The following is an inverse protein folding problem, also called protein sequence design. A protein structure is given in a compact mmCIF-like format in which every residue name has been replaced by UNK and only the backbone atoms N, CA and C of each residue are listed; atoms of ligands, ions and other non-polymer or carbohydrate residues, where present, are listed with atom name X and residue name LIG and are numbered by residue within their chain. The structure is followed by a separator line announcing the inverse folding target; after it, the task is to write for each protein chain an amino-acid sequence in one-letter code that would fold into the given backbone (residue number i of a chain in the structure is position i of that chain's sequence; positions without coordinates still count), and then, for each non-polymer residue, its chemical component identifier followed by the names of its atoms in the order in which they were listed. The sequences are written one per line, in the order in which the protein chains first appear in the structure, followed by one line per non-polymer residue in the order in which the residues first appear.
data_IF_271720787983
#
_entry.id   IF_271720787983
#
_cell.length_a   1.000
_cell.length_b   1.000
_cell.length_c   1.000
_cell.angle_alpha   90.00
_cell.angle_beta   90.00
_cell.angle_gamma   90.00
#
_symmetry.space_group_name_H-M   'P 1'
#
loop_
_entity.id
_entity.type
_entity.pdbx_description
1 polymer ?
#
# COMPACT_ATOMS: atom_id res chain seq x y z
N UNK A 1 2.29 10.34 -6.57
CA UNK A 1 1.08 9.54 -6.26
C UNK A 1 1.07 8.70 -7.55
N UNK A 2 1.27 7.42 -6.16
CA UNK A 2 0.55 5.96 -7.49
C UNK A 2 -0.79 5.53 -6.60
N UNK A 3 -1.43 5.17 -7.54
CA UNK A 3 -2.82 4.52 -7.43
C UNK A 3 -3.16 3.23 -8.36
N UNK A 4 -3.24 1.69 -7.30
CA UNK A 4 -3.49 0.93 -7.66
C UNK A 4 -5.35 0.69 -7.71
N UNK A 5 -6.16 0.95 -8.45
CA UNK A 5 -7.62 -0.28 -8.51
C UNK A 5 -7.74 -1.36 -8.00
N UNK A 6 -8.23 -2.34 -7.41
CA UNK A 6 -8.42 -3.47 -6.84
C UNK A 6 -9.81 -3.89 -7.46
N UNK A 7 -9.99 -4.96 -8.15
CA UNK A 7 -11.44 -5.87 -7.78
C UNK A 7 -12.84 -5.58 -7.15
N UNK A 8 -11.93 -5.47 -5.57
CA UNK A 8 -12.94 -5.71 -4.34
C UNK A 8 -12.42 -4.50 -3.46
N UNK A 9 -12.79 -3.86 -2.32
CA UNK A 9 -12.18 -3.15 -1.09
C UNK A 9 -11.75 -4.36 -0.42
N UNK A 10 -11.91 -5.11 -0.71
CA UNK A 10 -11.15 -6.54 0.14
C UNK A 10 -9.82 -6.89 -0.32
N UNK A 11 -9.95 -6.59 -1.51
CA UNK A 11 -8.53 -7.39 -2.30
C UNK A 11 -7.74 -6.01 -2.01
N UNK A 12 -7.87 -4.81 -2.07
CA UNK A 12 -7.05 -3.33 -1.87
C UNK A 12 -6.90 -3.74 0.22
N UNK A 13 -7.44 -4.26 1.37
CA UNK A 13 -7.32 -4.11 2.21
C UNK A 13 -5.89 -5.47 2.27
N UNK A 14 -6.58 -6.25 1.76
CA UNK A 14 -5.46 -7.40 1.90
C UNK A 14 -3.95 -6.99 1.27
N UNK A 15 -3.82 -6.28 -0.28
CA UNK A 15 -2.66 -5.91 -0.36
C UNK A 15 -1.93 -4.71 0.74
N UNK A 16 -2.64 -3.97 1.43
CA UNK A 16 -1.95 -3.16 1.94
C UNK A 16 -1.67 -3.66 3.30
N UNK A 17 -2.52 -4.57 3.64
CA UNK A 17 -2.15 -5.53 4.88
C UNK A 17 -0.69 -6.18 4.76
N UNK A 18 -0.42 -6.71 3.54
CA UNK A 18 0.79 -7.74 3.38
C UNK A 18 2.08 -6.77 2.87
N UNK A 19 1.42 -5.37 2.41
CA UNK A 19 2.86 -4.52 2.10
C UNK A 19 3.18 -3.46 3.06
N UNK A 20 2.47 -3.33 4.13
CA UNK A 20 2.99 -2.46 5.29
C UNK A 20 4.03 -2.98 6.30
N UNK A 21 3.87 -4.76 5.89
CA UNK A 21 4.68 -5.49 6.87
C UNK A 21 6.41 -5.32 6.22
N UNK A 22 6.31 -4.96 5.14
CA UNK A 22 7.92 -4.78 4.39
C UNK A 22 8.23 -3.50 5.17
N UNK A 23 9.23 -3.32 5.75
CA UNK A 23 9.79 -2.51 6.85
C UNK A 23 10.90 -2.04 5.40
N UNK A 24 10.70 -1.02 5.08
CA UNK A 24 11.86 -0.35 4.11
C UNK A 24 12.95 -0.25 5.04
N UNK A 25 14.28 -0.88 3.94
CA UNK A 25 15.19 -1.15 4.18
C UNK A 25 15.81 0.03 4.97
N UNK A 26 16.62 -0.30 6.35
CA UNK A 26 16.93 0.89 7.20
C UNK A 26 18.00 2.01 6.41
N UNK A 27 18.64 1.42 5.43
CA UNK A 27 19.61 2.54 4.52
C UNK A 27 18.73 3.36 3.51
N UNK A 28 18.06 2.92 3.10
CA UNK A 28 16.89 4.07 2.56
C UNK A 28 16.54 5.16 2.70
N UNK A 29 16.93 5.89 1.84
CA UNK A 29 16.13 7.73 2.23
C UNK A 29 15.23 7.50 1.94
N UNK A 30 14.27 6.81 1.49
CA UNK A 30 13.22 7.11 0.98
C UNK A 30 11.71 6.25 1.80
N UNK A 31 10.96 6.80 2.27
CA UNK A 31 10.27 6.51 3.14
C UNK A 31 8.36 6.67 2.06
N UNK A 32 7.72 5.47 1.80
CA UNK A 32 6.95 5.33 1.36
C UNK A 32 5.37 5.28 2.21
N UNK A 33 4.65 5.89 2.24
CA UNK A 33 3.30 5.61 2.98
C UNK A 33 2.41 4.94 2.16
N UNK A 34 1.90 3.97 2.33
CA UNK A 34 0.68 3.29 1.91
C UNK A 34 -0.99 3.84 2.30
N UNK A 35 -1.79 4.26 1.96
CA UNK A 35 -3.08 4.01 3.00
C UNK A 35 -4.01 3.40 1.64
N UNK A 36 -5.44 2.73 2.08
CA UNK A 36 -6.64 2.62 1.06
C UNK A 36 -7.80 3.62 1.40
N UNK A 37 -8.39 3.24 0.03
CA UNK A 37 -9.54 4.09 0.43
C UNK A 37 -10.75 3.37 -1.06
N UNK A 38 -11.43 2.40 -0.14
CA UNK A 38 -12.41 1.68 -1.05
C UNK A 38 -11.72 0.32 -1.38
N UNK A 39 -11.73 0.73 -2.75
CA UNK A 39 -11.42 -0.26 -3.98
C UNK A 39 -9.63 -0.20 -4.32
N UNK A 40 -8.93 1.45 -4.28
CA UNK A 40 -8.02 1.69 -4.40
C UNK A 40 -6.75 1.75 -2.83
N UNK A 41 -5.49 1.24 -3.54
CA UNK A 41 -4.80 1.55 -2.59
C UNK A 41 -3.62 2.38 -3.42
N UNK A 42 -3.28 3.47 -2.32
CA UNK A 42 -2.25 4.66 -2.81
C UNK A 42 -1.02 4.58 -2.16
N UNK A 43 0.31 4.83 -2.39
CA UNK A 43 1.44 5.34 -2.20
C UNK A 43 2.23 6.67 -2.27
#
# INVERSE_FOLDING_TARGET
DISVPFPTEREAEIAYKVLIVDSEPKRSAVKKSLSVEGNILKA
#
